data_IF_419906812176
#
_entry.id   IF_419906812176
#
_cell.length_a   1.000
_cell.length_b   1.000
_cell.length_c   1.000
_cell.angle_alpha   90.00
_cell.angle_beta   90.00
_cell.angle_gamma   90.00
#
_symmetry.space_group_name_H-M   'P 1'
#
loop_
_entity.id
_entity.type
_entity.pdbx_description
1 polymer ?
#
# COMPACT_ATOMS: atom_id res chain seq x y z
N UNK A 1 40.24 -40.11 4.90
CA UNK A 1 39.39 -39.78 3.79
C UNK A 1 38.69 -41.61 3.53
N UNK A 2 39.15 -42.15 4.67
CA UNK A 2 38.26 -44.00 4.53
C UNK A 2 36.66 -43.74 4.86
N UNK A 3 36.51 -42.41 5.71
CA UNK A 3 34.96 -42.91 6.58
C UNK A 3 34.25 -42.10 5.15
N UNK A 4 34.51 -40.86 4.63
CA UNK A 4 33.83 -40.56 3.25
C UNK A 4 33.39 -41.40 2.10
N UNK A 5 34.49 -42.13 2.07
CA UNK A 5 34.31 -43.20 1.09
C UNK A 5 32.96 -44.62 1.56
N UNK A 6 33.13 -44.86 2.66
CA UNK A 6 32.29 -45.86 3.39
C UNK A 6 30.87 -45.30 3.73
N UNK A 7 30.88 -43.52 4.00
CA UNK A 7 29.28 -42.67 4.21
C UNK A 7 28.73 -42.69 2.51
N UNK A 8 29.70 -42.46 1.48
CA UNK A 8 29.57 -42.77 -0.01
C UNK A 8 28.61 -43.87 -0.01
N UNK A 9 29.52 -45.30 0.02
CA UNK A 9 28.75 -46.38 -0.17
C UNK A 9 27.60 -46.95 0.32
N UNK A 10 27.61 -47.21 2.26
CA UNK A 10 26.37 -46.95 2.90
C UNK A 10 25.24 -45.71 1.64
N UNK A 11 25.12 -44.78 1.12
CA UNK A 11 24.25 -43.81 1.09
C UNK A 11 23.83 -44.75 -0.42
N UNK A 12 24.76 -45.31 -1.23
CA UNK A 12 24.84 -46.06 -2.66
C UNK A 12 24.31 -47.58 -2.26
N UNK A 13 24.36 -47.98 -0.85
CA UNK A 13 23.77 -48.70 -0.69
C UNK A 13 22.04 -49.00 -0.10
N UNK A 14 21.41 -47.69 -0.12
CA UNK A 14 20.59 -47.22 0.82
C UNK A 14 20.37 -46.13 -0.24
N UNK A 15 19.50 -46.48 -1.61
CA UNK A 15 19.47 -44.98 -2.64
C UNK A 15 18.05 -44.54 -2.60
N UNK A 16 17.11 -45.58 -2.10
CA UNK A 16 15.83 -45.44 -2.33
C UNK A 16 15.36 -44.33 -1.17
N UNK A 17 15.92 -44.62 -0.05
CA UNK A 17 15.54 -43.81 1.52
C UNK A 17 16.68 -42.84 1.09
N UNK A 18 17.58 -42.55 1.02
CA UNK A 18 18.41 -40.96 1.15
C UNK A 18 18.01 -40.29 0.00
N UNK A 19 17.30 -40.87 -1.40
CA UNK A 19 16.79 -39.75 -2.27
C UNK A 19 15.35 -39.66 -1.33
N UNK A 20 14.54 -40.56 -0.59
CA UNK A 20 13.04 -39.84 0.06
C UNK A 20 13.35 -38.84 0.62
N UNK A 21 14.14 -39.06 2.08
CA UNK A 21 15.17 -38.23 2.59
C UNK A 21 15.53 -36.93 2.09
N UNK A 22 16.63 -36.95 0.87
CA UNK A 22 16.69 -35.74 0.90
C UNK A 22 15.72 -34.95 -0.43
N UNK A 23 14.55 -35.98 -0.66
CA UNK A 23 13.68 -35.23 -1.75
C UNK A 23 13.13 -34.32 -0.59
N UNK A 24 12.30 -34.85 0.81
CA UNK A 24 11.57 -34.48 1.65
C UNK A 24 12.41 -32.99 2.10
N UNK A 25 13.88 -33.29 2.41
CA UNK A 25 14.59 -32.01 2.97
C UNK A 25 14.38 -30.92 1.92
N UNK A 26 14.71 -31.37 0.65
CA UNK A 26 14.53 -29.98 -0.91
C UNK A 26 13.12 -29.66 -0.47
N UNK A 27 12.37 -30.63 -0.53
CA UNK A 27 10.48 -30.23 -0.75
C UNK A 27 10.47 -28.73 0.53
N UNK A 28 11.12 -29.36 1.87
CA UNK A 28 10.90 -28.23 2.62
C UNK A 28 11.15 -26.81 2.79
N UNK A 29 12.49 -27.32 2.20
CA UNK A 29 13.48 -25.72 1.93
C UNK A 29 12.95 -25.24 0.51
N UNK A 30 12.12 -25.99 0.00
CA UNK A 30 11.93 -25.27 -1.53
C UNK A 30 10.60 -24.66 -0.64
N UNK A 31 10.18 -24.61 -0.25
CA UNK A 31 8.56 -24.22 -0.03
C UNK A 31 8.73 -23.04 1.57
N UNK A 32 9.78 -23.00 2.22
CA UNK A 32 10.15 -22.02 2.53
C UNK A 32 10.74 -21.02 2.21
N UNK A 33 11.67 -21.16 0.66
CA UNK A 33 12.22 -20.21 -0.13
C UNK A 33 11.09 -19.70 -1.05
N UNK A 34 10.15 -20.50 -1.32
CA UNK A 34 9.22 -20.23 -2.12
C UNK A 34 8.17 -19.18 -1.59
N UNK A 35 7.54 -19.34 -0.18
CA UNK A 35 6.94 -17.99 0.38
C UNK A 35 7.65 -16.80 0.99
N UNK A 36 9.01 -17.20 1.02
CA UNK A 36 9.58 -15.88 1.30
C UNK A 36 10.23 -15.39 -0.20
N UNK A 37 11.00 -15.64 -1.60
CA UNK A 37 11.12 -15.40 -2.35
C UNK A 37 9.38 -14.79 -2.56
N UNK A 38 8.61 -15.21 -2.58
CA UNK A 38 6.90 -14.66 -3.50
C UNK A 38 6.38 -13.74 -2.49
N UNK A 39 6.66 -13.16 -0.98
CA UNK A 39 6.54 -12.57 -0.34
C UNK A 39 7.75 -11.43 -0.69
N UNK A 40 8.31 -11.55 -0.80
CA UNK A 40 9.77 -10.39 -1.36
C UNK A 40 9.27 -9.72 -2.43
N UNK A 41 9.18 -10.40 -3.68
CA UNK A 41 8.83 -10.19 -4.98
C UNK A 41 7.18 -8.94 -5.15
N UNK A 42 6.56 -9.65 -4.06
CA UNK A 42 5.59 -8.95 -4.17
C UNK A 42 5.41 -7.36 -3.71
N UNK A 43 5.82 -7.51 -2.42
CA UNK A 43 6.64 -6.33 -1.82
C UNK A 43 7.46 -5.14 -2.52
N UNK A 44 8.17 -6.27 -3.29
CA UNK A 44 8.69 -5.15 -4.68
C UNK A 44 8.47 -4.55 -5.64
N UNK A 45 7.42 -5.31 -6.00
CA UNK A 45 6.38 -4.89 -7.10
C UNK A 45 5.44 -4.12 -6.97
N UNK A 46 5.03 -3.83 -5.54
CA UNK A 46 4.09 -2.96 -4.70
C UNK A 46 4.42 -2.08 -4.52
N UNK A 47 6.08 -1.68 -4.22
CA UNK A 47 6.79 -0.55 -4.30
C UNK A 47 7.28 0.13 -5.36
N UNK A 48 7.38 -0.52 -6.54
CA UNK A 48 7.86 -0.05 -7.99
C UNK A 48 6.75 0.69 -8.06
N UNK A 49 5.50 0.57 -7.61
CA UNK A 49 3.96 0.98 -8.40
C UNK A 49 3.90 2.57 -8.31
N UNK A 50 4.56 3.42 -6.64
CA UNK A 50 5.11 4.82 -6.89
C UNK A 50 5.96 5.01 -7.15
N UNK A 51 6.46 5.88 -7.71
CA UNK A 51 8.10 6.37 -8.56
C UNK A 51 8.08 7.48 -7.70
N UNK A 52 9.67 8.33 -7.29
CA UNK A 52 9.75 9.31 -7.27
C UNK A 52 9.90 9.26 -5.31
N UNK A 53 9.37 8.48 -4.60
CA UNK A 53 9.24 8.66 -3.11
C UNK A 53 10.09 7.35 -2.75
N UNK A 54 11.19 7.89 -1.66
CA UNK A 54 12.37 7.49 -0.89
C UNK A 54 11.94 7.00 0.28
N UNK A 55 10.95 7.15 0.74
CA UNK A 55 10.08 6.93 2.47
C UNK A 55 9.03 7.29 2.51
N UNK A 56 8.35 6.03 3.75
CA UNK A 56 6.85 6.13 4.01
C UNK A 56 7.07 5.80 5.50
N UNK A 57 6.05 7.47 5.75
CA UNK A 57 6.48 7.05 7.42
C UNK A 57 4.76 7.06 7.61
N UNK A 58 4.95 6.48 8.87
CA UNK A 58 3.19 6.33 9.89
C UNK A 58 3.55 5.85 10.85
N UNK A 59 2.83 6.01 11.87
CA UNK A 59 2.19 4.95 12.97
C UNK A 59 2.78 3.92 13.23
N UNK A 60 3.38 3.40 14.52
CA UNK A 60 3.61 1.76 14.63
C UNK A 60 3.12 0.94 14.20
N UNK A 61 3.21 0.13 13.00
CA UNK A 61 2.53 -0.85 12.34
C UNK A 61 3.55 -1.57 11.55
N UNK A 62 3.11 -2.10 10.96
CA UNK A 62 3.89 -3.41 9.77
C UNK A 62 4.45 -2.83 8.71
N UNK A 63 5.39 -2.99 8.01
CA UNK A 63 6.18 -2.05 6.82
C UNK A 63 5.01 -2.35 5.71
N UNK A 64 4.96 -3.10 5.50
CA UNK A 64 4.14 -3.56 4.10
C UNK A 64 2.09 -3.44 4.56
N UNK A 65 1.67 -3.61 5.95
CA UNK A 65 0.50 -3.13 6.13
C UNK A 65 0.80 -1.08 6.08
N UNK A 66 1.89 -0.70 6.41
CA UNK A 66 1.35 0.58 5.85
C UNK A 66 1.88 1.34 4.36
N UNK A 67 2.60 0.31 3.33
CA UNK A 67 2.62 0.24 2.24
C UNK A 67 1.23 0.52 1.70
N UNK A 68 0.75 -0.77 1.97
CA UNK A 68 -0.69 -1.06 1.43
C UNK A 68 -1.67 -0.12 1.91
N UNK A 69 -1.44 0.40 2.91
CA UNK A 69 -2.37 1.55 3.52
C UNK A 69 -2.48 2.61 2.72
N UNK A 70 -0.98 3.17 2.62
CA UNK A 70 -0.43 4.67 2.10
C UNK A 70 -0.72 4.66 0.61
N UNK A 71 -0.02 3.17 -0.09
CA UNK A 71 -0.28 3.43 -1.45
C UNK A 71 -1.31 3.54 -2.21
N UNK A 72 -1.90 1.77 -1.59
CA UNK A 72 -2.77 1.28 -2.43
C UNK A 72 -4.03 1.01 -1.93
N UNK A 73 -4.33 1.96 -0.84
CA UNK A 73 -5.32 1.86 0.16
C UNK A 73 -6.44 0.76 0.47
N UNK A 74 -5.39 -0.05 0.62
CA UNK A 74 -5.92 -1.87 1.26
C UNK A 74 -5.38 -2.01 2.52
N UNK A 75 -6.40 -2.64 3.29
CA UNK A 75 -6.44 -2.65 4.55
C UNK A 75 -7.11 -2.07 5.67
N UNK A 76 -6.57 -1.97 7.02
CA UNK A 76 -7.73 -1.34 8.29
C UNK A 76 -6.49 0.12 8.45
N UNK A 77 -7.48 0.74 9.20
CA UNK A 77 -6.54 2.36 9.57
C UNK A 77 -5.70 1.83 10.79
N UNK A 78 -4.16 2.14 10.48
CA UNK A 78 -3.03 2.28 10.69
C UNK A 78 -3.81 3.83 11.69
N UNK A 79 -3.20 3.84 13.18
CA UNK A 79 -3.12 4.71 13.71
C UNK A 79 -2.50 6.16 13.08
N UNK A 80 -2.72 7.21 13.27
CA UNK A 80 -2.39 8.49 12.20
C UNK A 80 -1.16 8.89 12.76
N UNK A 81 -0.64 9.52 12.62
CA UNK A 81 1.04 10.10 13.39
C UNK A 81 0.16 11.55 13.54
N UNK A 82 0.34 12.72 14.54
CA UNK A 82 0.14 13.82 14.82
C UNK A 82 1.10 14.44 13.90
N UNK A 83 0.03 15.90 13.52
CA UNK A 83 0.40 17.18 12.51
C UNK A 83 1.97 17.47 13.09
N UNK A 84 2.27 18.31 14.19
CA UNK A 84 3.05 18.58 14.39
C UNK A 84 4.39 17.44 13.97
N UNK A 85 3.92 16.26 14.06
CA UNK A 85 5.44 15.13 13.83
C UNK A 85 5.64 15.23 12.37
N UNK A 86 4.30 15.45 11.18
CA UNK A 86 4.31 15.89 9.83
C UNK A 86 4.99 16.88 9.92
N UNK A 87 5.06 18.24 10.21
CA UNK A 87 5.37 19.56 10.41
C UNK A 87 6.91 18.95 10.53
N UNK A 88 7.48 18.61 11.72
CA UNK A 88 8.81 18.27 11.87
C UNK A 88 9.51 17.70 10.74
N UNK A 89 9.16 16.64 10.15
CA UNK A 89 9.83 16.30 9.16
C UNK A 89 9.76 16.92 7.82
N UNK A 90 8.66 17.38 7.42
CA UNK A 90 8.47 18.34 6.51
C UNK A 90 9.30 19.34 6.28
N UNK A 91 9.31 20.30 7.28
CA UNK A 91 10.77 21.33 7.43
C UNK A 91 12.23 20.73 7.44
N UNK A 92 12.53 19.50 7.78
CA UNK A 92 13.93 19.24 7.87
C UNK A 92 14.32 19.70 6.26
N UNK A 93 15.82 19.92 6.32
CA UNK A 93 16.51 20.44 5.27
C UNK A 93 16.98 19.00 4.23
N UNK A 94 16.80 17.64 5.22
CA UNK A 94 17.10 16.78 4.37
C UNK A 94 15.85 16.38 3.52
N UNK A 95 14.57 16.77 3.62
CA UNK A 95 13.08 16.38 3.17
C UNK A 95 12.94 17.35 2.21
N UNK A 96 13.36 17.02 0.41
CA UNK A 96 12.74 17.63 -0.36
C UNK A 96 11.41 18.37 -0.48
N UNK A 97 10.09 17.21 -0.25
CA UNK A 97 9.15 17.33 -0.46
C UNK A 97 8.36 16.69 0.48
N UNK A 98 6.74 16.69 1.15
CA UNK A 98 5.91 15.46 1.89
C UNK A 98 4.70 15.87 1.36
N UNK A 99 4.36 14.87 1.50
CA UNK A 99 2.30 14.54 1.12
C UNK A 99 1.75 13.92 2.39
N UNK A 100 0.79 14.90 3.05
CA UNK A 100 0.52 14.28 4.30
C UNK A 100 -0.29 13.49 3.61
N UNK A 101 -1.10 12.28 3.76
CA UNK A 101 -2.00 11.19 3.76
C UNK A 101 -3.16 11.06 4.64
N UNK A 102 -4.06 10.71 4.92
CA UNK A 102 -5.04 10.22 5.60
C UNK A 102 -6.15 10.04 5.50
N UNK A 103 -6.63 8.71 5.82
CA UNK A 103 -7.67 7.54 5.13
C UNK A 103 -8.42 7.16 6.50
N UNK A 104 -9.86 7.25 5.66
CA UNK A 104 -11.02 7.08 7.07
C UNK A 104 -12.19 6.97 6.56
N UNK A 105 -12.72 8.03 5.38
CA UNK A 105 -13.93 7.92 5.35
C UNK A 105 -13.50 6.90 3.71
N UNK A 106 -15.25 6.70 3.33
CA UNK A 106 -15.92 6.00 2.40
C UNK A 106 -16.71 7.03 1.60
N UNK A 107 -17.02 6.50 0.26
CA UNK A 107 -18.09 6.84 -0.55
C UNK A 107 -18.39 5.71 -1.56
N UNK A 108 -19.85 5.21 -1.50
CA UNK A 108 -19.99 4.47 -2.42
C UNK A 108 -19.01 2.89 -2.61
N UNK A 109 -18.19 3.07 -1.30
CA UNK A 109 -17.22 1.51 -1.56
C UNK A 109 -16.15 2.20 -1.84
N UNK A 110 -16.00 3.07 -2.29
CA UNK A 110 -14.60 3.83 -2.83
C UNK A 110 -13.97 4.04 -1.53
N UNK A 111 -12.84 4.40 -1.58
CA UNK A 111 -11.44 4.87 -0.33
C UNK A 111 -11.66 6.58 0.02
N UNK A 112 -11.99 7.43 0.26
CA UNK A 112 -11.83 8.56 0.36
C UNK A 112 -10.48 8.87 1.31
N UNK A 113 -9.74 9.85 0.34
CA UNK A 113 -8.15 10.48 1.05
C UNK A 113 -8.40 11.75 1.31
N UNK A 114 -7.68 12.41 2.71
CA UNK A 114 -6.94 13.68 2.68
C UNK A 114 -5.80 14.39 2.03
N UNK A 115 -5.66 15.11 1.71
CA UNK A 115 -4.04 15.31 1.03
C UNK A 115 -4.59 17.06 1.04
N UNK A 116 -2.90 17.15 0.60
CA UNK A 116 -2.84 18.81 0.27
C UNK A 116 -2.52 19.19 -1.44
N UNK A 117 -2.32 19.93 -1.99
CA UNK A 117 -2.00 20.36 -2.86
C UNK A 117 -0.51 19.81 -3.64
N UNK A 118 0.39 19.78 -2.85
CA UNK A 118 1.19 18.39 -3.02
C UNK A 118 1.36 17.20 -3.27
N UNK A 119 0.06 16.82 -3.33
CA UNK A 119 0.08 15.47 -3.72
C UNK A 119 -0.39 15.85 -5.59
N UNK A 120 -0.87 16.42 -6.29
CA UNK A 120 -0.54 16.76 -7.71
C UNK A 120 0.23 17.10 -8.21
N UNK A 121 1.29 17.88 -7.33
CA UNK A 121 2.66 18.49 -7.79
C UNK A 121 3.61 17.22 -7.75
N UNK A 122 3.50 16.76 -7.14
CA UNK A 122 4.90 15.51 -6.56
C UNK A 122 4.48 13.76 -6.59
N UNK A 123 3.13 13.64 -6.66
CA UNK A 123 3.08 12.42 -6.79
C UNK A 123 3.26 11.81 -8.32
N UNK A 124 3.64 10.73 -8.00
CA UNK A 124 3.98 9.63 -9.79
C UNK A 124 3.90 8.44 -9.59
N UNK A 125 2.80 7.49 -10.03
CA UNK A 125 3.03 6.45 -10.39
C UNK A 125 3.44 5.90 -11.80
N UNK A 126 3.53 4.34 -11.50
CA UNK A 126 4.21 3.65 -12.78
C UNK A 126 5.84 4.29 -13.16
N UNK A 127 5.71 4.52 -14.13
CA UNK A 127 7.20 4.82 -14.95
C UNK A 127 7.07 6.77 -15.13
N UNK A 128 7.26 7.08 -13.34
CA UNK A 128 7.56 8.45 -13.63
C UNK A 128 6.07 9.53 -13.90
N UNK A 129 4.59 8.95 -14.33
CA UNK A 129 3.81 9.56 -14.46
C UNK A 129 2.94 10.77 -13.75
N UNK A 130 3.15 11.62 -14.02
CA UNK A 130 2.56 12.62 -12.93
C UNK A 130 0.98 12.79 -13.27
N UNK A 131 0.17 13.00 -12.30
CA UNK A 131 -1.10 13.36 -12.41
C UNK A 131 -2.19 14.22 -13.57
N UNK A 132 -2.05 14.04 -13.86
CA UNK A 132 -3.46 14.91 -15.35
C UNK A 132 -4.66 14.66 -14.93
N UNK A 133 -5.07 16.16 -14.70
CA UNK A 133 -6.92 16.37 -14.69
C UNK A 133 -7.32 16.77 -15.96
N UNK A 134 -8.59 15.57 -16.51
CA UNK A 134 -8.72 15.42 -17.34
C UNK A 134 -9.56 16.35 -17.47
N UNK A 135 -10.29 17.08 -16.19
CA UNK A 135 -11.63 17.78 -16.39
C UNK A 135 -11.72 18.89 -14.72
N UNK A 136 -11.81 20.17 -14.77
CA UNK A 136 -11.96 20.69 -13.48
C UNK A 136 -10.89 21.00 -12.99
N UNK A 137 -10.14 21.36 -11.69
CA UNK A 137 -9.18 22.07 -11.25
C UNK A 137 -8.73 21.11 -9.79
N UNK A 138 -7.29 21.22 -9.37
CA UNK A 138 -7.08 20.83 -7.81
C UNK A 138 -8.09 21.63 -6.80
N UNK A 139 -8.54 20.97 -5.62
CA UNK A 139 -9.07 21.39 -4.15
C UNK A 139 -7.59 22.94 -4.27
N UNK A 140 -8.00 23.88 -3.74
CA UNK A 140 -7.18 24.97 -3.25
C UNK A 140 -8.02 25.75 -2.14
N UNK A 141 -9.46 26.14 -2.55
CA UNK A 141 -10.05 27.21 -1.76
C UNK A 141 -11.18 27.01 -0.67
N UNK A 142 -11.66 26.03 -0.81
CA UNK A 142 -12.56 25.10 0.01
C UNK A 142 -12.22 24.18 0.04
N UNK A 143 -12.43 23.71 1.87
CA UNK A 143 -11.59 22.55 2.27
C UNK A 143 -13.21 21.39 1.85
N UNK A 144 -14.40 20.91 1.24
CA UNK A 144 -15.06 20.36 1.04
C UNK A 144 -15.14 20.44 -0.67
N UNK A 145 -14.07 20.62 -1.03
CA UNK A 145 -13.17 20.33 -2.54
C UNK A 145 -13.01 18.79 -2.59
N UNK A 146 -13.63 18.39 -3.74
CA UNK A 146 -12.76 16.81 -4.05
C UNK A 146 -12.33 16.42 -5.07
N UNK A 147 -11.54 16.05 -5.61
CA UNK A 147 -10.83 15.43 -6.67
C UNK A 147 -11.32 13.84 -7.26
N UNK A 148 -11.72 13.48 -8.05
CA UNK A 148 -12.53 12.15 -8.39
C UNK A 148 -11.41 11.60 -9.13
N UNK A 149 -10.89 10.70 -8.60
CA UNK A 149 -10.33 9.48 -9.79
C UNK A 149 -11.15 8.90 -10.78
N UNK A 150 -10.50 8.88 -11.94
CA UNK A 150 -11.03 8.90 -13.31
C UNK A 150 -12.11 7.68 -13.49
N UNK A 151 -11.50 6.34 -12.63
CA UNK A 151 -11.99 5.04 -12.49
C UNK A 151 -13.29 5.30 -12.07
N UNK A 152 -13.23 5.79 -10.97
CA UNK A 152 -14.19 6.57 -9.89
C UNK A 152 -15.56 7.67 -10.73
N UNK A 153 -15.49 8.32 -11.22
CA UNK A 153 -16.05 9.46 -11.86
C UNK A 153 -17.02 8.52 -12.58
N UNK A 154 -15.92 7.79 -13.78
CA UNK A 154 -16.75 6.46 -14.44
C UNK A 154 -17.86 5.82 -14.10
N UNK A 155 -17.24 5.06 -13.59
CA UNK A 155 -18.43 3.76 -12.44
C UNK A 155 -19.73 4.70 -12.16
N UNK A 156 -19.25 5.87 -11.20
CA UNK A 156 -20.24 6.41 -10.35
C UNK A 156 -21.25 7.42 -11.20
N UNK A 157 -20.81 7.98 -12.71
CA UNK A 157 -21.59 8.88 -13.84
C UNK A 157 -20.97 9.92 -12.65
N UNK A 158 -20.51 10.32 -12.52
CA UNK A 158 -20.23 11.91 -11.98
C UNK A 158 -19.48 12.97 -12.65
N UNK A 159 -20.34 14.24 -12.44
CA UNK A 159 -19.95 15.05 -13.20
C UNK A 159 -19.59 16.18 -12.41
N UNK A 160 -18.62 17.76 -12.86
CA UNK A 160 -18.17 18.69 -12.30
C UNK A 160 -19.67 19.21 -11.57
N UNK A 161 -19.20 19.59 -10.15
CA UNK A 161 -20.31 20.26 -9.53
C UNK A 161 -21.43 18.82 -8.96
N UNK A 162 -21.61 17.81 -9.01
CA UNK A 162 -22.19 17.32 -8.19
C UNK A 162 -21.95 17.11 -7.02
N UNK A 163 -22.96 16.78 -5.98
CA UNK A 163 -22.50 16.59 -4.49
C UNK A 163 -22.29 15.52 -3.97
N UNK A 164 -21.57 15.18 -3.36
CA UNK A 164 -21.16 14.38 -2.51
C UNK A 164 -21.37 13.91 -1.10
N UNK A 165 -21.71 13.13 -0.88
CA UNK A 165 -21.56 12.43 1.16
C UNK A 165 -20.95 11.42 1.39
N UNK A 166 -19.75 11.82 2.25
CA UNK A 166 -19.58 10.84 3.03
C UNK A 166 -19.50 9.96 3.57
N UNK A 167 -19.51 8.98 4.05
CA UNK A 167 -19.75 7.90 4.85
C UNK A 167 -18.28 8.01 6.05
N UNK A 168 -18.25 7.95 7.24
CA UNK A 168 -16.85 7.25 7.95
C UNK A 168 -16.89 5.60 8.56
N UNK A 169 -15.95 5.15 7.81
CA UNK A 169 -14.90 4.03 7.58
C UNK A 169 -15.34 3.20 6.25
N UNK A 170 -15.09 2.13 6.32
CA UNK A 170 -15.00 1.39 5.52
C UNK A 170 -16.28 0.68 4.63
N UNK A 171 -17.36 0.55 5.50
CA UNK A 171 -18.44 -0.06 5.53
C UNK A 171 -19.80 0.46 4.22
N UNK A 172 -19.94 -0.39 3.37
CA UNK A 172 -20.88 0.04 2.67
C UNK A 172 -22.57 0.28 3.61
N UNK A 173 -22.21 0.10 4.75
CA UNK A 173 -23.64 0.29 5.77
C UNK A 173 -22.97 1.49 6.17
N UNK A 174 -23.48 2.56 6.23
CA UNK A 174 -23.07 3.67 7.65
C UNK A 174 -24.15 3.66 8.37
N UNK A 175 -24.17 2.65 9.63
CA UNK A 175 -25.19 2.46 10.73
C UNK A 175 -25.36 3.41 11.38
N UNK A 176 -24.86 5.09 10.96
CA UNK A 176 -25.42 6.50 11.94
C UNK A 176 -25.19 7.21 10.44
N UNK A 177 -26.47 7.37 10.10
CA UNK A 177 -26.85 8.80 9.24
C UNK A 177 -27.30 9.58 10.11
N UNK A 178 -26.12 11.01 10.74
CA UNK A 178 -26.52 11.86 11.22
C UNK A 178 -27.07 13.17 10.54
N UNK A 179 -28.50 12.61 9.85
CA UNK A 179 -29.53 14.09 9.10
C UNK A 179 -29.98 14.69 10.26
N UNK A 180 -29.50 14.95 11.15
CA UNK A 180 -29.97 15.99 12.06
C UNK A 180 -29.49 16.70 12.97
N UNK A 181 -28.08 16.89 12.57
CA UNK A 181 -27.32 18.18 13.75
C UNK A 181 -26.49 18.75 12.16
N UNK A 182 -26.88 20.49 12.67
CA UNK A 182 -26.14 21.32 11.37
C UNK A 182 -24.59 20.73 11.47
#
# INVERSE_FOLDING_TARGET
MYLFRLAMASLANRRFTAFLTAFAIALSVCLLLAVERVRTEARSSFASTISGTDLIVGARSGSINLLLYSVFRIGNATNNIRWDSFEHFAQSKQVKWAIPVSLGDSHRGYRVMGTNEAYFEHYQFGRQQHLEMAEGREFKTDPFEVVLGSEVAKALHYKLGDKLVLAHGVAAISLVKHDDKP
#
